data_IF_080433630094
#
_entry.id   IF_080433630094
#
_cell.length_a   1.000
_cell.length_b   1.000
_cell.length_c   1.000
_cell.angle_alpha   90.00
_cell.angle_beta   90.00
_cell.angle_gamma   90.00
#
_symmetry.space_group_name_H-M   'P 1'
#
loop_
_entity.id
_entity.type
_entity.pdbx_description
1 polymer ?
#
# COMPACT_ATOMS: atom_id res chain seq x y z
N UNK A 1 14.96 -7.36 -13.96
CA UNK A 1 13.42 -7.20 -14.45
C UNK A 1 13.50 -6.42 -16.09
N UNK A 2 13.00 -7.20 -16.86
CA UNK A 2 12.98 -6.17 -18.35
C UNK A 2 12.78 -5.12 -18.79
N UNK A 3 11.89 -4.77 -17.54
CA UNK A 3 11.37 -2.95 -18.02
C UNK A 3 11.54 -2.44 -16.83
N UNK A 4 12.92 -2.51 -15.89
CA UNK A 4 12.62 -1.59 -15.00
C UNK A 4 13.04 -0.57 -14.99
N UNK A 5 13.77 0.13 -16.07
CA UNK A 5 14.27 1.68 -15.94
C UNK A 5 13.13 2.10 -16.35
N UNK A 6 12.37 1.79 -17.82
CA UNK A 6 11.10 1.38 -18.35
C UNK A 6 10.07 2.51 -17.49
N UNK A 7 9.98 2.05 -16.43
CA UNK A 7 9.08 2.36 -15.25
C UNK A 7 9.06 3.59 -14.57
N UNK A 8 10.31 4.07 -14.58
CA UNK A 8 10.32 5.41 -14.34
C UNK A 8 10.70 4.94 -12.41
N UNK A 9 11.21 3.97 -11.96
CA UNK A 9 10.85 3.42 -11.05
C UNK A 9 12.63 3.63 -10.32
N UNK A 10 12.83 4.50 -9.18
CA UNK A 10 13.87 4.20 -8.52
C UNK A 10 14.65 2.83 -8.11
N UNK A 11 15.85 2.62 -7.71
CA UNK A 11 16.51 1.88 -7.34
C UNK A 11 15.56 0.71 -5.84
N UNK A 12 15.08 2.03 -5.44
CA UNK A 12 14.51 1.72 -4.20
C UNK A 12 13.32 1.55 -3.90
N UNK A 13 12.33 1.92 -5.32
CA UNK A 13 11.44 1.74 -4.99
C UNK A 13 11.11 0.07 -5.65
N UNK A 14 12.41 -0.18 -6.70
CA UNK A 14 12.19 -1.69 -6.75
C UNK A 14 11.75 -3.06 -6.20
N UNK A 15 12.59 -2.30 -4.63
CA UNK A 15 12.92 -3.26 -3.30
C UNK A 15 11.43 -3.21 -2.20
N UNK A 16 10.92 -2.01 -3.26
CA UNK A 16 9.21 -1.67 -2.07
C UNK A 16 8.16 -1.59 -2.45
N UNK A 17 7.84 -2.65 -2.90
CA UNK A 17 6.52 -3.04 -3.73
C UNK A 17 6.43 -4.30 -3.28
N UNK A 18 4.57 -4.57 -4.00
CA UNK A 18 3.94 -5.76 -4.09
C UNK A 18 2.79 -5.40 -5.44
N UNK A 19 3.22 -6.59 -6.05
CA UNK A 19 2.04 -6.76 -6.87
C UNK A 19 0.70 -7.12 -6.25
N UNK A 20 -0.54 -6.23 -6.38
CA UNK A 20 -1.98 -6.47 -5.36
C UNK A 20 -2.93 -7.34 -6.52
N UNK A 21 -2.71 -7.02 -7.87
CA UNK A 21 -3.49 -7.83 -8.86
C UNK A 21 -2.70 -7.89 -10.18
N UNK A 22 -2.86 -8.65 -11.28
CA UNK A 22 -2.59 -8.33 -12.50
C UNK A 22 -3.11 -9.42 -12.94
N UNK A 23 -3.82 -8.56 -14.31
CA UNK A 23 -5.01 -9.26 -15.31
C UNK A 23 -4.83 -8.91 -16.57
N UNK A 24 -5.33 -9.46 -17.61
CA UNK A 24 -5.32 -8.64 -19.30
C UNK A 24 -6.94 -8.76 -19.21
N UNK A 25 -6.59 -7.42 -19.68
CA UNK A 25 -7.73 -6.74 -20.36
C UNK A 25 -8.71 -7.04 -21.95
N UNK A 26 -9.12 -7.64 -22.44
CA UNK A 26 -9.96 -7.81 -23.39
C UNK A 26 -9.94 -6.41 -24.34
N UNK A 27 -10.60 -5.86 -23.81
CA UNK A 27 -11.17 -4.66 -24.71
C UNK A 27 -10.41 -3.49 -24.86
N UNK A 28 -9.19 -3.66 -24.03
CA UNK A 28 -7.71 -2.45 -24.95
C UNK A 28 -6.86 -3.43 -25.20
N UNK A 29 -6.49 -4.72 -24.76
CA UNK A 29 -5.73 -5.36 -25.57
C UNK A 29 -4.35 -5.72 -24.59
N UNK A 30 -4.75 -4.92 -23.13
CA UNK A 30 -3.50 -4.38 -22.29
C UNK A 30 -3.84 -5.56 -21.43
N UNK A 31 -2.14 -6.15 -20.72
CA UNK A 31 -1.72 -6.34 -19.46
C UNK A 31 -1.90 -5.35 -18.46
N UNK A 32 -2.89 -5.49 -17.41
CA UNK A 32 -2.80 -4.88 -16.20
C UNK A 32 -1.86 -4.99 -15.12
N UNK A 33 -1.38 -4.15 -14.30
CA UNK A 33 -0.69 -4.28 -13.05
C UNK A 33 -0.49 -3.46 -11.95
N UNK A 34 -0.92 -4.00 -11.08
CA UNK A 34 -1.37 -3.12 -9.84
C UNK A 34 -0.17 -3.33 -8.88
N UNK A 35 0.48 -2.26 -8.39
CA UNK A 35 1.15 -1.85 -7.22
C UNK A 35 1.09 -1.23 -6.46
N UNK A 36 1.07 -1.53 -4.92
CA UNK A 36 0.84 -1.37 -4.18
C UNK A 36 2.52 -0.98 -3.22
N UNK A 37 2.51 0.08 -3.08
CA UNK A 37 3.66 0.50 -2.47
C UNK A 37 4.02 0.04 -1.12
N UNK A 38 5.15 -0.38 -0.59
CA UNK A 38 5.49 -1.04 0.96
C UNK A 38 6.85 -0.52 1.20
N UNK A 39 7.03 -0.33 2.80
CA UNK A 39 8.86 -0.03 3.36
C UNK A 39 8.78 -0.80 4.34
N UNK A 40 9.74 -1.02 4.23
CA UNK A 40 10.10 -1.98 5.68
C UNK A 40 9.20 -3.12 5.88
N UNK A 41 8.29 -3.65 4.75
CA UNK A 41 7.54 -4.75 4.56
C UNK A 41 6.14 -4.55 4.76
N UNK A 42 6.08 -3.45 5.43
CA UNK A 42 4.37 -2.61 5.57
C UNK A 42 3.90 -2.22 4.37
N UNK A 43 2.69 -2.12 4.22
CA UNK A 43 2.01 -1.29 3.22
C UNK A 43 1.56 -0.08 3.08
N UNK A 44 1.59 0.89 2.53
CA UNK A 44 1.86 2.30 2.83
C UNK A 44 0.13 2.59 2.04
N UNK A 45 -0.58 2.62 2.74
CA UNK A 45 -1.93 2.87 2.43
C UNK A 45 -2.26 4.06 1.63
N UNK A 46 -3.06 3.99 0.52
CA UNK A 46 -3.23 5.06 -1.09
C UNK A 46 -2.22 4.97 -1.38
N UNK A 47 -1.44 4.23 -1.75
CA UNK A 47 0.01 4.76 -2.58
C UNK A 47 0.22 3.19 -3.49
N UNK A 48 -0.44 3.19 -4.81
CA UNK A 48 -0.82 3.19 -5.38
C UNK A 48 -0.80 3.20 -7.30
N UNK A 49 0.25 2.69 -7.84
CA UNK A 49 0.51 2.28 -9.03
C UNK A 49 0.02 1.49 -10.16
N UNK A 50 -0.47 1.94 -11.01
CA UNK A 50 -1.34 0.93 -12.12
C UNK A 50 -0.41 0.80 -13.65
N UNK A 51 0.20 -0.06 -13.97
CA UNK A 51 0.80 -0.08 -15.14
C UNK A 51 0.29 -1.09 -16.21
N UNK A 52 0.00 -0.65 -17.27
CA UNK A 52 -0.45 -0.82 -18.61
C UNK A 52 0.52 -1.37 -19.67
N UNK A 53 0.84 -2.76 -19.82
CA UNK A 53 1.32 -3.21 -20.99
C UNK A 53 0.77 -3.99 -22.11
N UNK A 54 1.58 -3.69 -23.44
CA UNK A 54 0.65 -4.07 -25.09
C UNK A 54 1.84 -4.04 -25.82
N UNK A 55 1.61 -6.04 -25.89
CA UNK A 55 2.93 -6.36 -26.40
C UNK A 55 4.55 -5.98 -25.62
N UNK A 56 4.10 -6.73 -24.27
CA UNK A 56 5.59 -6.86 -23.42
C UNK A 56 6.20 -5.22 -23.53
N UNK A 57 5.42 -4.08 -23.89
CA UNK A 57 5.85 -2.60 -23.35
C UNK A 57 4.95 -1.63 -22.95
N UNK A 58 5.86 -0.76 -21.67
CA UNK A 58 4.98 -0.46 -20.79
C UNK A 58 4.46 1.05 -21.92
N UNK A 59 2.74 0.91 -21.96
CA UNK A 59 1.84 1.96 -22.66
C UNK A 59 0.82 2.81 -21.72
N UNK A 60 1.06 2.34 -20.79
CA UNK A 60 1.21 3.80 -19.68
C UNK A 60 1.23 3.22 -18.06
N UNK A 61 1.38 4.49 -17.45
CA UNK A 61 1.16 4.46 -16.13
C UNK A 61 0.39 5.30 -15.82
N UNK A 62 -0.33 5.08 -14.17
CA UNK A 62 -1.02 6.12 -13.36
C UNK A 62 -0.71 6.05 -11.85
N UNK A 63 -0.64 6.56 -11.69
CA UNK A 63 0.06 6.98 -9.54
C UNK A 63 1.42 6.88 -9.68
N UNK A 64 1.50 7.41 -8.40
CA UNK A 64 3.04 7.43 -7.97
C UNK A 64 3.43 6.72 -6.66
N UNK A 65 4.77 6.59 -6.32
CA UNK A 65 5.25 5.99 -5.06
C UNK A 65 5.97 7.38 -4.11
N UNK A 66 5.32 7.51 -3.13
CA UNK A 66 6.24 8.63 -2.01
C UNK A 66 7.43 8.28 -2.10
N UNK A 67 8.22 9.36 -2.12
CA UNK A 67 9.62 9.56 -2.12
C UNK A 67 9.94 9.57 -0.60
N UNK A 68 11.08 8.70 -0.50
CA UNK A 68 11.80 9.34 0.74
C UNK A 68 11.22 8.94 1.93
N UNK A 69 10.45 8.14 1.96
CA UNK A 69 9.95 7.01 3.15
C UNK A 69 10.45 7.12 4.45
N UNK A 70 12.23 6.93 4.69
CA UNK A 70 12.64 7.39 5.71
C UNK A 70 12.67 8.30 6.42
N UNK A 71 12.81 9.48 5.91
CA UNK A 71 12.19 10.85 6.05
C UNK A 71 10.95 11.01 6.60
N UNK A 72 9.92 10.38 5.72
CA UNK A 72 8.60 10.61 5.61
C UNK A 72 7.69 10.21 7.56
N UNK A 73 8.46 8.76 7.76
CA UNK A 73 8.27 8.19 8.15
C UNK A 73 9.03 8.32 10.04
N UNK A 74 10.29 9.36 9.67
CA UNK A 74 11.46 10.53 11.05
C UNK A 74 11.88 8.54 11.50
N UNK A 75 12.00 8.06 10.17
CA UNK A 75 13.17 6.48 10.99
C UNK A 75 12.23 5.39 11.32
N UNK A 76 11.30 5.88 11.78
CA UNK A 76 10.62 4.86 12.46
C UNK A 76 10.52 3.48 12.08
N UNK A 77 10.92 2.42 12.79
CA UNK A 77 10.83 1.05 12.74
C UNK A 77 9.52 0.28 12.35
N UNK A 78 9.69 -0.51 11.84
CA UNK A 78 8.06 -1.31 11.53
C UNK A 78 7.54 -1.83 13.00
N UNK A 79 8.07 -2.14 13.65
CA UNK A 79 7.66 -2.55 14.72
C UNK A 79 6.81 -1.51 15.50
N UNK A 80 5.43 -2.11 15.83
CA UNK A 80 4.63 -0.84 16.40
C UNK A 80 5.07 -0.39 17.42
N UNK A 81 5.03 0.07 18.46
CA UNK A 81 5.29 1.05 19.97
C UNK A 81 4.47 0.71 21.01
N UNK A 82 3.01 0.19 20.82
CA UNK A 82 1.77 -0.15 20.92
C UNK A 82 1.06 -1.36 20.33
N UNK A 83 0.09 -1.54 21.56
CA UNK A 83 -0.39 -3.30 20.92
C UNK A 83 -1.51 -3.00 19.84
N UNK A 84 -2.14 -4.18 18.98
CA UNK A 84 -3.07 -3.86 18.57
C UNK A 84 -4.65 -3.46 19.38
N UNK A 85 -4.52 -3.96 20.39
CA UNK A 85 -5.64 -4.22 21.53
C UNK A 85 -5.42 -2.49 22.03
N UNK A 86 -4.56 -2.24 22.67
CA UNK A 86 -4.49 -0.61 22.60
C UNK A 86 -4.89 0.29 21.87
N UNK A 87 -4.34 0.17 20.84
CA UNK A 87 -4.31 1.04 19.34
C UNK A 87 -6.21 0.80 18.83
N UNK A 88 -6.70 -0.06 19.09
CA UNK A 88 -8.20 -0.39 19.13
C UNK A 88 -9.18 0.48 20.45
N UNK A 89 -8.63 -0.08 21.71
CA UNK A 89 -9.32 0.95 23.18
C UNK A 89 -9.16 2.44 22.64
N UNK A 90 -7.79 2.52 22.52
CA UNK A 90 -7.50 4.28 22.15
C UNK A 90 -8.41 4.52 21.41
N UNK A 91 -9.24 3.65 19.83
CA UNK A 91 -9.87 4.56 19.25
C UNK A 91 -11.28 4.83 19.93
N UNK A 92 -11.41 3.59 20.66
CA UNK A 92 -13.13 3.43 21.34
C UNK A 92 -13.19 5.06 22.10
N UNK A 93 -12.20 5.10 22.81
CA UNK A 93 -12.07 6.11 24.01
C UNK A 93 -12.21 7.76 22.79
N UNK A 94 -10.82 7.86 22.08
CA UNK A 94 -10.80 8.88 21.44
C UNK A 94 -12.27 9.56 19.77
N UNK A 95 -12.95 8.12 20.18
CA UNK A 95 -14.43 8.83 19.15
C UNK A 95 -15.67 8.89 20.07
N UNK A 96 -15.95 8.49 21.45
CA UNK A 96 -16.67 8.82 22.06
C UNK A 96 -17.89 7.72 21.79
N UNK A 97 -17.45 6.52 21.30
CA UNK A 97 -17.70 5.39 21.09
C UNK A 97 -18.10 4.32 22.29
N UNK A 98 -19.01 4.92 23.39
CA UNK A 98 -19.27 4.46 24.72
C UNK A 98 -19.85 2.83 24.13
N UNK A 99 -19.27 1.86 24.64
CA UNK A 99 -19.71 0.52 24.65
C UNK A 99 -20.77 0.85 26.11
N UNK A 100 -21.88 0.90 25.47
CA UNK A 100 -23.02 0.42 26.34
C UNK A 100 -22.71 -0.92 27.37
N UNK A 101 -23.08 -0.94 28.84
CA UNK A 101 -22.20 -2.61 29.09
C UNK A 101 -23.19 -3.19 28.63
N UNK A 102 -23.45 -4.34 28.61
CA UNK A 102 -24.38 -5.20 28.06
C UNK A 102 -25.09 -5.50 29.56
N UNK A 103 -26.28 -5.11 29.78
CA UNK A 103 -26.76 -5.50 31.15
C UNK A 103 -27.10 -6.46 30.98
N UNK A 104 -26.49 -7.73 31.84
CA UNK A 104 -26.91 -8.74 32.28
C UNK A 104 -28.41 -9.14 32.91
N UNK A 105 -29.02 -9.43 31.97
CA UNK A 105 -30.63 -10.05 32.58
C UNK A 105 -30.48 -10.64 33.72
N UNK A 106 -31.19 -11.02 34.99
CA UNK A 106 -31.57 -11.27 35.86
C UNK A 106 -32.64 -11.96 35.38
#
# INVERSE_FOLDING_TARGET
MKNADSIGFSKNDLGNYVVSSSYFNESSGTQMVYLNQTFKGLPVYNQMVVLAFKGGKLISKAGSFLPNMETLTNGAAASPSITPADAVRTLFQMRKLLCQPLISST
#
